data_IF_241691784278
#
_entry.id   IF_241691784278
#
_cell.length_a   1.000
_cell.length_b   1.000
_cell.length_c   1.000
_cell.angle_alpha   90.00
_cell.angle_beta   90.00
_cell.angle_gamma   90.00
#
_symmetry.space_group_name_H-M   'P 1'
#
loop_
_entity.id
_entity.type
_entity.pdbx_description
1 polymer ?
#
# COMPACT_ATOMS: atom_id res chain seq x y z
N UNK A 1 -1.93 3.97 7.06
CA UNK A 1 -2.57 5.00 5.88
C UNK A 1 -3.08 4.46 4.64
N UNK A 2 -3.92 4.77 4.36
CA UNK A 2 -5.25 5.03 2.74
C UNK A 2 -4.75 6.69 2.38
N UNK A 3 -4.00 6.33 0.97
CA UNK A 3 -3.90 8.52 0.63
C UNK A 3 -5.04 8.05 -0.52
N UNK A 4 -5.29 7.17 -0.50
CA UNK A 4 -6.29 7.12 -2.38
C UNK A 4 -7.81 6.79 -2.20
N UNK A 5 -8.58 7.15 -1.24
CA UNK A 5 -9.94 7.94 -1.30
C UNK A 5 -10.69 6.95 -0.31
N UNK A 6 -10.05 6.26 1.13
CA UNK A 6 -11.23 6.19 2.09
C UNK A 6 -11.46 4.14 1.88
N UNK A 7 -11.60 3.73 0.57
CA UNK A 7 -11.76 2.13 0.06
C UNK A 7 -11.41 1.51 1.50
N UNK A 8 -10.14 2.22 2.12
CA UNK A 8 -9.65 0.66 3.07
C UNK A 8 -10.64 0.76 4.40
N UNK A 9 -10.95 2.06 4.64
CA UNK A 9 -12.40 1.98 5.94
C UNK A 9 -13.57 0.54 5.30
N UNK A 10 -13.78 0.48 4.55
CA UNK A 10 -14.83 0.21 4.21
C UNK A 10 -14.40 -1.66 4.36
N UNK A 11 -13.06 -1.72 3.47
CA UNK A 11 -12.69 -3.09 3.03
C UNK A 11 -11.86 -3.97 4.72
N UNK A 12 -12.03 -2.68 5.79
CA UNK A 12 -11.51 -3.62 6.99
C UNK A 12 -12.60 -3.25 7.78
N UNK A 13 -13.91 -3.05 7.17
CA UNK A 13 -15.16 -2.64 8.10
C UNK A 13 -15.54 -1.65 9.54
N UNK A 14 -14.88 -0.43 9.09
CA UNK A 14 -14.29 -0.01 9.94
C UNK A 14 -14.85 1.69 9.79
N UNK A 15 -15.74 1.88 8.67
CA UNK A 15 -16.45 2.72 8.27
C UNK A 15 -17.42 3.23 9.20
N UNK A 16 -17.85 2.75 10.17
CA UNK A 16 -18.78 3.41 11.08
C UNK A 16 -18.02 3.46 12.74
N UNK A 17 -16.90 3.02 12.82
CA UNK A 17 -16.17 3.20 13.90
C UNK A 17 -15.74 4.66 14.55
N UNK A 18 -15.86 5.03 15.77
CA UNK A 18 -15.79 6.39 15.77
C UNK A 18 -14.18 6.79 15.60
N UNK A 19 -13.87 7.97 15.52
CA UNK A 19 -12.54 8.40 14.96
C UNK A 19 -12.25 9.42 13.38
N UNK A 20 -11.13 10.26 13.83
CA UNK A 20 -10.92 11.45 12.59
C UNK A 20 -10.43 10.26 11.46
N UNK A 21 -11.12 11.02 10.36
CA UNK A 21 -10.08 10.67 9.32
C UNK A 21 -9.57 12.12 8.50
N UNK A 22 -8.52 11.57 7.44
CA UNK A 22 -7.47 12.59 7.17
C UNK A 22 -7.89 13.33 6.86
N UNK A 23 -9.04 13.94 6.18
CA UNK A 23 -9.73 15.09 5.77
C UNK A 23 -10.06 16.36 6.99
N UNK A 24 -10.24 15.33 8.06
CA UNK A 24 -11.27 15.95 9.54
C UNK A 24 -9.67 16.58 10.64
N UNK A 25 -8.68 16.02 10.30
CA UNK A 25 -7.52 16.10 11.37
C UNK A 25 -6.72 17.85 11.16
N UNK A 26 -6.64 18.11 12.11
CA UNK A 26 -6.76 19.78 11.93
C UNK A 26 -5.05 20.05 12.46
N UNK A 27 -4.15 20.24 11.69
CA UNK A 27 -2.86 20.31 11.41
C UNK A 27 -1.88 21.49 11.21
N UNK A 28 -2.51 22.31 12.74
CA UNK A 28 -2.02 23.69 13.04
C UNK A 28 -0.56 23.99 12.66
N UNK A 29 -0.05 25.11 11.46
CA UNK A 29 1.58 25.34 11.60
C UNK A 29 2.11 23.84 10.52
N UNK A 30 1.02 23.13 10.21
CA UNK A 30 2.37 21.59 9.37
C UNK A 30 2.72 21.05 10.85
N UNK A 31 2.50 21.18 11.63
CA UNK A 31 2.87 19.68 12.97
C UNK A 31 1.33 19.27 13.59
N UNK A 32 1.88 18.16 14.26
CA UNK A 32 0.82 17.56 15.37
C UNK A 32 1.16 16.36 16.05
N UNK A 33 1.12 16.36 16.84
CA UNK A 33 1.45 15.36 18.09
C UNK A 33 0.84 13.96 17.61
N UNK A 34 1.95 13.15 17.38
CA UNK A 34 1.39 11.90 16.64
C UNK A 34 1.04 10.98 17.81
N UNK A 35 0.99 11.08 19.19
CA UNK A 35 0.57 10.07 20.76
C UNK A 35 -1.13 10.82 20.18
N UNK A 36 -1.09 12.30 20.24
CA UNK A 36 -2.43 12.49 20.49
C UNK A 36 -3.24 12.17 19.14
N UNK A 37 -2.60 12.06 17.63
CA UNK A 37 -3.31 11.68 16.34
C UNK A 37 -3.65 10.33 16.74
N UNK A 38 -2.81 9.48 17.01
CA UNK A 38 -3.00 8.14 17.76
C UNK A 38 -4.45 7.63 18.03
N UNK A 39 -4.25 8.66 19.13
CA UNK A 39 -5.85 8.13 20.05
C UNK A 39 -7.46 8.84 18.83
N UNK A 40 -7.05 9.75 18.56
CA UNK A 40 -8.18 9.79 16.99
C UNK A 40 -8.28 9.24 16.44
N UNK A 41 -7.82 8.37 16.03
CA UNK A 41 -7.92 7.32 14.70
C UNK A 41 -8.77 6.18 14.96
N UNK A 42 -9.86 6.02 13.80
CA UNK A 42 -10.31 4.56 14.34
C UNK A 42 -9.11 3.32 13.92
N UNK A 43 -9.44 2.11 15.09
CA UNK A 43 -8.91 0.49 15.12
C UNK A 43 -9.58 -0.04 14.78
N UNK A 44 -8.43 -0.94 13.75
CA UNK A 44 -8.80 -2.16 12.97
C UNK A 44 -7.66 -3.60 14.16
N UNK A 45 -8.58 -4.31 14.83
CA UNK A 45 -7.34 -5.23 15.25
C UNK A 45 -6.20 -4.94 16.14
N UNK A 46 -6.64 -3.60 16.88
CA UNK A 46 -5.51 -2.95 17.15
C UNK A 46 -4.78 -1.96 16.88
N UNK A 47 -4.74 -2.16 15.17
CA UNK A 47 -3.72 -1.05 14.25
C UNK A 47 -4.61 -0.02 13.96
N UNK A 48 -4.18 1.12 14.35
CA UNK A 48 -4.83 2.41 14.21
C UNK A 48 -4.60 2.65 12.64
N UNK A 49 -5.74 3.39 12.00
CA UNK A 49 -6.41 3.47 10.97
C UNK A 49 -5.84 5.10 10.54
N UNK A 50 -5.72 5.51 9.70
CA UNK A 50 -5.45 6.88 8.98
C UNK A 50 -5.69 6.23 7.38
N UNK A 51 -7.05 7.51 7.00
CA UNK A 51 -7.56 6.75 5.82
C UNK A 51 -8.39 8.07 5.42
N UNK A 52 -8.71 8.17 4.30
CA UNK A 52 -10.29 9.53 3.63
C UNK A 52 -11.13 8.80 4.14
N UNK A 53 -12.15 9.61 4.65
CA UNK A 53 -13.59 9.68 4.35
C UNK A 53 -14.58 8.95 3.39
N UNK A 54 -14.94 7.60 3.38
CA UNK A 54 -15.36 6.65 2.13
C UNK A 54 -16.55 7.54 1.53
N UNK A 55 -17.12 8.51 2.17
CA UNK A 55 -18.02 9.50 2.01
C UNK A 55 -18.04 10.67 1.38
N UNK A 56 -17.04 11.21 1.72
CA UNK A 56 -17.32 12.45 1.81
C UNK A 56 -15.54 12.39 0.04
N UNK A 57 -15.59 13.71 -0.45
CA UNK A 57 -14.75 13.74 -1.58
C UNK A 57 -13.73 15.04 -1.56
N UNK A 58 -13.56 15.52 -0.19
CA UNK A 58 -12.10 15.91 0.31
C UNK A 58 -11.01 15.35 0.31
N UNK A 59 -10.11 15.88 -0.75
CA UNK A 59 -9.19 15.77 -0.49
C UNK A 59 -8.24 16.69 -0.03
N UNK A 60 -7.57 15.88 1.17
CA UNK A 60 -6.83 16.67 2.39
C UNK A 60 -5.23 16.85 1.06
N UNK A 61 -4.70 18.04 2.28
CA UNK A 61 -3.84 18.56 1.37
C UNK A 61 -2.51 17.85 1.64
N UNK A 62 -1.65 17.62 0.43
CA UNK A 62 -0.29 16.93 0.49
C UNK A 62 0.80 17.44 1.84
N UNK A 63 0.84 18.73 2.26
CA UNK A 63 1.29 18.71 3.83
C UNK A 63 0.49 18.67 4.86
N UNK A 64 -0.43 18.39 4.46
CA UNK A 64 -1.38 18.19 5.67
C UNK A 64 -1.09 16.17 5.76
N UNK A 65 -1.09 15.67 4.82
CA UNK A 65 -0.87 14.10 4.56
C UNK A 65 0.63 14.20 5.39
N UNK A 66 1.51 14.72 5.07
CA UNK A 66 2.76 14.59 4.79
C UNK A 66 3.18 15.21 6.50
N UNK A 67 2.77 15.96 7.20
CA UNK A 67 3.05 15.87 8.56
C UNK A 67 2.06 14.84 9.70
N UNK A 68 0.99 14.35 8.80
CA UNK A 68 0.73 13.16 9.64
C UNK A 68 1.72 11.76 9.55
N UNK A 69 2.01 11.31 8.49
CA UNK A 69 2.45 10.42 8.56
C UNK A 69 4.15 10.84 9.04
N UNK A 70 4.71 12.15 9.20
CA UNK A 70 6.13 12.23 10.34
C UNK A 70 5.52 12.05 11.50
N UNK A 71 4.37 12.66 12.21
CA UNK A 71 4.21 12.58 13.55
C UNK A 71 3.99 11.35 13.67
N UNK A 72 3.35 10.12 12.80
CA UNK A 72 3.14 8.63 13.11
C UNK A 72 4.18 7.92 13.32
N UNK A 73 5.51 8.37 12.38
CA UNK A 73 6.63 7.67 11.70
C UNK A 73 7.66 7.88 13.10
N UNK A 74 7.36 9.03 14.12
CA UNK A 74 7.96 9.26 15.51
C UNK A 74 7.47 8.51 16.69
N UNK A 75 6.56 7.83 16.29
CA UNK A 75 5.66 7.03 17.48
C UNK A 75 5.32 5.47 17.36
N UNK A 76 5.82 5.46 16.20
CA UNK A 76 5.29 4.28 15.61
C UNK A 76 6.70 3.31 15.10
N UNK A 77 6.85 1.67 14.98
CA UNK A 77 8.21 1.32 14.70
C UNK A 77 8.23 1.30 13.69
N UNK A 78 6.68 0.92 12.53
CA UNK A 78 6.23 1.03 11.02
C UNK A 78 5.03 1.72 10.76
N UNK A 79 5.08 2.36 9.89
CA UNK A 79 3.39 3.05 9.34
C UNK A 79 3.52 2.84 7.72
N UNK A 80 2.50 1.53 8.00
CA UNK A 80 2.40 1.22 6.18
C UNK A 80 1.34 1.98 5.55
N UNK A 81 1.75 2.67 4.22
CA UNK A 81 1.26 3.36 3.65
C UNK A 81 0.85 2.77 2.07
N UNK A 82 -0.88 2.84 1.82
CA UNK A 82 -1.07 2.83 0.65
C UNK A 82 -0.95 4.20 0.13
N UNK A 83 -0.48 3.83 -1.27
CA UNK A 83 -0.38 4.96 -2.32
C UNK A 83 -0.67 4.43 -3.69
N UNK A 84 -1.13 3.79 -3.73
CA UNK A 84 -2.62 2.97 -5.09
C UNK A 84 -1.24 3.02 -5.97
N UNK A 85 -1.51 3.99 -7.20
CA UNK A 85 -1.37 3.68 -8.39
C UNK A 85 0.58 4.67 -8.31
N UNK A 86 0.75 5.01 -7.47
CA UNK A 86 1.93 5.31 -7.15
C UNK A 86 2.53 7.29 -7.54
N UNK A 87 1.29 7.87 -8.33
CA UNK A 87 1.63 9.01 -8.83
C UNK A 87 1.72 10.31 -7.87
N UNK A 88 1.94 10.10 -6.49
CA UNK A 88 1.40 11.17 -5.33
C UNK A 88 2.58 11.05 -4.69
N UNK A 89 3.46 9.60 -4.70
CA UNK A 89 5.01 9.02 -4.04
C UNK A 89 5.73 10.43 -3.80
N UNK A 90 5.70 11.04 -5.32
CA UNK A 90 7.46 12.25 -5.45
C UNK A 90 6.95 13.55 -4.79
N UNK A 91 5.82 13.81 -3.35
CA UNK A 91 5.39 14.69 -3.06
C UNK A 91 5.68 14.96 -1.70
N UNK A 92 5.66 13.40 -1.53
CA UNK A 92 5.72 13.44 0.04
C UNK A 92 7.19 13.16 0.02
N UNK A 93 8.19 13.81 1.18
CA UNK A 93 9.56 13.81 1.59
C UNK A 93 9.43 12.46 2.21
N UNK A 94 8.95 12.01 3.22
CA UNK A 94 8.98 10.68 4.11
C UNK A 94 8.98 9.63 3.69
N UNK A 95 8.33 9.57 2.20
CA UNK A 95 8.01 8.16 1.71
C UNK A 95 9.31 8.14 0.54
N UNK A 96 9.83 8.68 0.18
CA UNK A 96 10.94 8.71 -0.37
C UNK A 96 11.96 7.85 0.07
N UNK A 97 12.35 7.45 1.08
CA UNK A 97 13.10 6.84 1.90
C UNK A 97 12.54 5.15 2.18
N UNK A 98 11.62 5.04 1.68
CA UNK A 98 10.22 4.05 2.75
C UNK A 98 10.98 3.01 1.65
N UNK A 99 10.28 1.89 2.36
CA UNK A 99 10.79 0.38 1.71
C UNK A 99 9.23 0.02 1.04
N UNK A 100 9.88 -0.06 -0.53
CA UNK A 100 8.78 -0.15 -1.62
C UNK A 100 7.92 -1.11 -1.85
N UNK A 101 6.97 -1.69 -1.40
CA UNK A 101 6.92 -2.71 -2.63
C UNK A 101 5.55 -2.95 -3.21
N UNK A 102 5.94 -3.52 -3.94
CA UNK A 102 4.98 -3.26 -5.68
C UNK A 102 4.29 -4.33 -5.99
N UNK A 103 2.78 -4.02 -5.82
CA UNK A 103 2.01 -5.25 -5.84
C UNK A 103 1.81 -5.17 -7.40
N UNK A 104 2.21 -6.44 -8.24
CA UNK A 104 1.82 -7.05 -9.76
C UNK A 104 1.09 -7.96 -10.28
N UNK A 105 -0.51 -7.39 -10.50
CA UNK A 105 -1.00 -8.82 -10.82
C UNK A 105 -0.21 -9.41 -12.27
N UNK A 106 -0.40 -11.10 -11.57
CA UNK A 106 0.69 -12.04 -12.05
C UNK A 106 -0.27 -12.29 -13.81
N UNK A 107 -0.51 -11.19 -14.35
CA UNK A 107 -0.84 -11.68 -15.96
C UNK A 107 -0.45 -10.67 -17.02
N UNK A 108 -0.15 -10.91 -18.22
CA UNK A 108 0.16 -10.29 -19.33
C UNK A 108 0.12 -9.03 -19.26
N UNK A 109 -0.73 -7.96 -18.85
CA UNK A 109 -0.88 -6.79 -19.08
C UNK A 109 -0.54 -5.95 -17.67
N UNK A 110 -0.79 -6.70 -16.66
CA UNK A 110 -0.30 -6.04 -15.00
C UNK A 110 0.93 -6.39 -14.88
N UNK A 111 2.18 -7.72 -15.81
CA UNK A 111 3.72 -7.47 -15.97
C UNK A 111 3.87 -5.95 -16.93
N UNK A 112 2.96 -5.63 -18.20
CA UNK A 112 3.36 -5.16 -19.08
C UNK A 112 3.44 -3.53 -18.12
N UNK A 113 2.22 -3.09 -17.24
CA UNK A 113 2.01 -1.98 -16.64
C UNK A 113 3.10 -1.77 -15.61
N UNK A 114 3.42 -2.78 -14.92
CA UNK A 114 4.65 -3.21 -13.72
C UNK A 114 5.70 -2.48 -14.85
N UNK A 115 6.35 -3.29 -15.54
CA UNK A 115 7.56 -2.74 -16.18
C UNK A 115 7.22 -1.23 -17.10
N UNK A 116 6.36 -0.32 -17.67
CA UNK A 116 6.19 0.95 -17.63
C UNK A 116 6.46 1.73 -16.83
N UNK A 117 5.68 1.22 -15.51
CA UNK A 117 6.01 2.21 -14.12
C UNK A 117 7.14 2.35 -13.77
N UNK A 118 8.03 1.08 -13.90
CA UNK A 118 9.51 1.29 -13.33
C UNK A 118 10.48 2.16 -14.30
N UNK A 119 10.04 1.70 -15.62
CA UNK A 119 10.79 2.65 -16.66
C UNK A 119 10.10 3.83 -16.44
N UNK A 120 9.36 4.67 -16.48
CA UNK A 120 9.11 5.78 -16.12
C UNK A 120 9.39 6.53 -14.61
N UNK A 121 10.08 5.48 -13.43
CA UNK A 121 10.62 6.23 -12.85
C UNK A 121 11.94 6.22 -12.92
N UNK A 122 12.65 5.47 -13.66
CA UNK A 122 13.64 5.21 -14.48
C UNK A 122 14.45 6.47 -15.00
N UNK A 123 13.31 7.18 -15.75
CA UNK A 123 13.63 7.92 -16.76
C UNK A 123 14.57 9.01 -16.08
N UNK A 124 15.56 10.15 -17.08
CA UNK A 124 16.74 10.28 -16.49
C UNK A 124 16.88 12.33 -16.60
N UNK A 125 15.35 12.66 -16.86
CA UNK A 125 15.01 14.05 -16.85
C UNK A 125 14.85 14.78 -15.75
N UNK A 126 14.70 13.72 -14.58
CA UNK A 126 14.80 14.26 -13.09
C UNK A 126 15.81 13.55 -12.29
N UNK A 127 17.20 13.14 -13.26
CA UNK A 127 18.47 12.80 -12.16
C UNK A 127 19.04 13.58 -12.75
N UNK A 128 19.59 14.81 -12.33
CA UNK A 128 21.14 15.23 -12.19
C UNK A 128 21.66 14.76 -10.35
N UNK A 129 21.48 13.48 -10.32
CA UNK A 129 21.83 13.05 -9.18
C UNK A 129 22.08 11.33 -9.03
N UNK A 130 23.04 10.86 -8.27
CA UNK A 130 23.22 9.53 -8.20
C UNK A 130 22.50 8.68 -8.33
N UNK A 131 21.24 7.84 -9.13
CA UNK A 131 20.91 6.68 -8.70
C UNK A 131 21.43 5.94 -7.87
N UNK A 132 21.58 5.99 -6.61
CA UNK A 132 22.26 4.85 -5.48
C UNK A 132 21.49 3.72 -5.82
N UNK A 133 22.40 2.59 -5.99
CA UNK A 133 22.27 1.45 -5.79
C UNK A 133 21.34 1.19 -4.33
N UNK A 134 21.44 1.64 -3.00
CA UNK A 134 20.82 2.03 -2.30
C UNK A 134 19.38 1.92 -2.37
N UNK A 135 18.80 2.63 -3.22
CA UNK A 135 17.27 2.14 -3.77
C UNK A 135 17.00 1.63 -4.19
N UNK A 136 17.43 -0.06 -4.91
CA UNK A 136 16.83 -1.12 -5.42
C UNK A 136 17.62 -1.92 -4.22
N UNK A 137 17.85 -2.01 -2.50
CA UNK A 137 17.99 -2.73 -2.08
C UNK A 137 16.62 -2.48 -1.14
N UNK A 138 15.81 -1.84 -1.25
CA UNK A 138 14.76 -0.67 -0.79
C UNK A 138 13.30 -1.29 -1.42
N UNK A 139 13.71 -1.55 -2.24
CA UNK A 139 12.16 -2.31 -3.25
C UNK A 139 11.93 -3.55 -3.60
N UNK A 140 10.65 -4.11 -3.87
CA UNK A 140 10.22 -5.75 -3.30
C UNK A 140 9.04 -5.78 -4.33
N UNK A 141 9.05 -6.75 -5.26
CA UNK A 141 8.03 -7.02 -5.81
C UNK A 141 7.61 -8.30 -5.59
N UNK A 142 5.59 -7.97 -5.13
CA UNK A 142 5.00 -9.02 -4.45
C UNK A 142 4.08 -9.73 -5.93
N UNK A 143 3.78 -10.62 -6.09
CA UNK A 143 2.81 -11.12 -7.52
C UNK A 143 1.52 -11.27 -6.65
N UNK A 144 0.41 -11.04 -7.57
CA UNK A 144 -0.77 -10.61 -7.13
C UNK A 144 -1.80 -11.99 -7.83
N UNK A 145 -2.41 -12.79 -7.79
CA UNK A 145 -3.17 -13.65 -8.89
C UNK A 145 -4.51 -12.60 -9.34
N UNK A 146 -4.91 -12.62 -10.44
CA UNK A 146 -5.71 -12.21 -10.70
C UNK A 146 -7.05 -12.67 -10.34
N UNK A 147 -8.27 -11.90 -10.21
CA UNK A 147 -9.36 -12.19 -9.64
C UNK A 147 -10.00 -12.95 -10.65
N UNK A 148 -11.03 -14.40 -10.60
CA UNK A 148 -12.09 -15.35 -11.64
C UNK A 148 -11.35 -15.92 -12.56
N UNK A 149 -9.80 -16.03 -12.58
CA UNK A 149 -8.82 -17.05 -13.38
C UNK A 149 -9.70 -18.66 -13.00
N UNK A 150 -10.29 -18.97 -13.75
CA UNK A 150 -10.68 -20.38 -13.85
C UNK A 150 -9.11 -21.37 -14.25
N UNK A 151 -8.77 -22.04 -13.66
CA UNK A 151 -7.59 -23.03 -12.88
C UNK A 151 -6.35 -22.64 -13.15
N UNK A 152 -6.06 -21.15 -12.84
CA UNK A 152 -4.62 -20.42 -13.45
C UNK A 152 -4.85 -20.01 -14.62
N UNK A 153 -5.63 -20.26 -15.51
CA UNK A 153 -5.50 -19.90 -16.82
C UNK A 153 -5.46 -18.44 -16.79
N UNK A 154 -4.26 -17.83 -17.73
CA UNK A 154 -3.61 -16.34 -17.54
C UNK A 154 -2.90 -15.90 -16.72
N UNK A 155 -3.02 -16.92 -16.08
CA UNK A 155 -1.68 -16.65 -14.82
C UNK A 155 -0.29 -16.65 -15.00
N UNK A 156 0.36 -15.63 -15.23
CA UNK A 156 1.81 -15.82 -15.09
C UNK A 156 2.48 -16.37 -14.31
N UNK A 157 3.67 -17.76 -14.91
CA UNK A 157 4.27 -18.08 -13.91
C UNK A 157 5.36 -16.94 -12.66
N UNK A 158 5.99 -17.77 -12.12
CA UNK A 158 6.43 -16.11 -11.09
C UNK A 158 7.87 -16.30 -12.27
N UNK A 159 8.47 -17.26 -12.29
CA UNK A 159 9.89 -17.36 -13.01
C UNK A 159 9.98 -16.64 -14.16
N UNK A 160 8.76 -16.83 -15.03
CA UNK A 160 8.18 -15.76 -16.26
C UNK A 160 8.24 -14.21 -16.12
N UNK A 161 7.12 -14.39 -14.91
CA UNK A 161 7.29 -13.09 -14.39
C UNK A 161 8.55 -11.97 -13.85
N UNK A 162 9.46 -12.82 -13.13
CA UNK A 162 10.75 -12.25 -12.74
C UNK A 162 11.84 -12.10 -13.69
N UNK A 163 11.42 -12.90 -14.68
CA UNK A 163 12.58 -12.55 -16.11
C UNK A 163 11.81 -11.44 -16.56
N UNK A 164 10.63 -11.22 -17.17
CA UNK A 164 10.05 -10.38 -17.72
C UNK A 164 10.59 -9.13 -16.99
N UNK A 165 10.10 -8.66 -15.62
CA UNK A 165 10.68 -8.02 -15.06
C UNK A 165 12.04 -7.60 -14.79
N UNK A 166 12.92 -8.16 -14.89
CA UNK A 166 14.48 -7.99 -14.62
C UNK A 166 14.60 -7.78 -13.12
N UNK A 167 13.68 -8.44 -12.28
CA UNK A 167 13.41 -8.73 -10.30
C UNK A 167 12.97 -9.67 -10.17
N UNK A 168 13.42 -9.73 -8.72
CA UNK A 168 12.66 -10.98 -8.26
C UNK A 168 10.97 -10.61 -7.57
N UNK A 169 10.29 -11.62 -7.54
CA UNK A 169 8.84 -12.07 -6.58
C UNK A 169 9.23 -12.27 -5.35
N UNK A 170 9.29 -11.56 -4.73
CA UNK A 170 9.81 -11.52 -3.24
C UNK A 170 8.43 -12.50 -2.59
N UNK A 171 7.19 -12.44 -2.93
CA UNK A 171 6.59 -13.69 -2.19
C UNK A 171 4.54 -13.38 -3.39
N UNK A 172 3.54 -14.29 -3.34
CA UNK A 172 2.84 -14.25 -4.44
C UNK A 172 1.54 -14.42 -3.32
N UNK A 173 1.21 -13.38 -3.10
CA UNK A 173 -0.48 -13.89 -2.77
C UNK A 173 -1.65 -14.24 -4.28
N UNK A 174 -2.28 -15.32 -3.41
CA UNK A 174 -2.95 -16.23 -4.36
C UNK A 174 -4.86 -15.51 -4.21
N UNK A 175 -5.40 -16.33 -4.96
CA UNK A 175 -6.59 -15.92 -5.24
C UNK A 175 -7.53 -16.41 -4.01
N UNK A 176 -7.77 -15.99 -3.11
CA UNK A 176 -9.29 -16.38 -1.80
C UNK A 176 -10.84 -16.47 -2.08
N UNK A 177 -11.48 -17.03 -2.31
CA UNK A 177 -12.48 -17.19 -2.97
C UNK A 177 -13.55 -16.81 -1.75
N UNK A 178 -12.65 -17.68 -1.00
CA UNK A 178 -13.35 -16.65 0.95
C UNK A 178 -13.30 -15.85 1.24
N UNK A 179 -12.38 -15.03 1.14
CA UNK A 179 -12.26 -13.84 1.74
C UNK A 179 -12.37 -12.45 0.70
N UNK A 180 -13.12 -13.02 -0.49
CA UNK A 180 -13.29 -11.89 -1.72
C UNK A 180 -15.02 -11.89 -1.42
N UNK A 181 -15.35 -13.26 -1.25
CA UNK A 181 -16.80 -13.16 -0.80
C UNK A 181 -17.37 -12.33 0.89
N UNK A 182 -16.41 -13.03 1.46
CA UNK A 182 -17.05 -11.95 2.85
C UNK A 182 -16.62 -10.22 2.62
N UNK A 183 -15.30 -9.72 2.02
CA UNK A 183 -15.42 -8.82 1.51
C UNK A 183 -16.54 -7.65 0.93
N UNK A 184 -17.15 -8.96 -0.27
CA UNK A 184 -18.16 -7.98 -0.99
C UNK A 184 -19.48 -8.05 -0.06
N UNK A 185 -19.36 -8.60 1.15
CA UNK A 185 -20.93 -9.23 2.23
C UNK A 185 -20.70 -7.98 3.16
N UNK A 186 -19.37 -7.07 2.87
CA UNK A 186 -19.30 -6.28 3.57
C UNK A 186 -18.70 -6.71 4.84
N UNK A 187 -18.14 -7.82 5.26
CA UNK A 187 -18.10 -8.41 6.57
C UNK A 187 -16.47 -8.27 6.94
N UNK A 188 -15.67 -7.18 6.21
CA UNK A 188 -14.53 -7.06 6.52
C UNK A 188 -13.66 -7.75 6.20
N UNK A 189 -12.13 -7.42 6.37
CA UNK A 189 -11.30 -8.09 6.12
C UNK A 189 -11.00 -9.30 7.74
N UNK A 190 -10.83 -10.49 7.32
CA UNK A 190 -10.78 -11.59 8.28
C UNK A 190 -9.45 -12.43 7.60
N UNK A 191 -8.78 -13.31 8.05
CA UNK A 191 -7.76 -13.99 8.47
C UNK A 191 -7.30 -14.49 6.70
N UNK A 192 -6.13 -14.12 6.16
CA UNK A 192 -6.16 -14.79 5.26
C UNK A 192 -6.06 -16.57 5.13
N UNK A 193 -5.64 -17.29 3.62
CA UNK A 193 -5.58 -18.60 3.78
C UNK A 193 -4.05 -18.45 4.45
N UNK A 194 -3.70 -20.05 3.98
CA UNK A 194 -2.84 -20.67 4.70
C UNK A 194 -1.75 -20.03 4.21
N UNK A 195 -1.60 -20.14 2.43
CA UNK A 195 -0.85 -19.63 1.91
C UNK A 195 -0.07 -18.54 1.67
N UNK A 196 -1.30 -17.36 1.62
CA UNK A 196 -1.48 -15.87 2.07
C UNK A 196 -0.65 -15.66 2.87
N UNK A 197 -1.20 -16.24 4.22
CA UNK A 197 -0.71 -15.97 5.54
C UNK A 197 1.08 -16.04 5.34
N UNK A 198 1.38 -17.61 5.02
CA UNK A 198 2.86 -17.64 4.44
C UNK A 198 3.93 -16.60 3.36
N UNK A 199 3.15 -16.29 2.81
CA UNK A 199 3.57 -14.83 1.58
C UNK A 199 3.57 -14.01 2.27
N UNK A 200 2.67 -13.54 3.46
CA UNK A 200 2.42 -11.90 4.36
C UNK A 200 3.68 -12.18 5.10
N UNK A 201 4.13 -13.27 5.97
CA UNK A 201 5.01 -13.36 6.76
C UNK A 201 6.39 -13.60 6.01
N UNK A 202 6.69 -14.11 4.52
CA UNK A 202 7.83 -13.61 4.06
C UNK A 202 8.25 -12.54 3.78
N UNK A 203 7.17 -11.58 3.45
CA UNK A 203 7.06 -10.17 3.51
C UNK A 203 7.51 -9.01 4.70
N UNK A 204 7.31 -9.88 5.70
CA UNK A 204 7.15 -9.13 7.35
C UNK A 204 8.49 -9.54 7.43
N UNK A 205 9.25 -10.93 7.17
CA UNK A 205 10.52 -11.11 7.27
C UNK A 205 12.19 -10.15 6.71
N UNK A 206 11.51 -9.69 5.29
CA UNK A 206 12.01 -9.06 4.82
C UNK A 206 12.57 -7.04 5.49
N UNK A 207 11.76 -6.81 5.78
CA UNK A 207 10.94 -5.55 6.12
C UNK A 207 11.48 -5.06 7.96
#
# INVERSE_FOLDING_TARGET
>A
ADLQGGGLDVLLGVENEDGSRLGEISVPLGTIDGKALLRELPVWDGVPLLSCDPWKTENPQSWEVQACIRALSQVRSAVIVDVGQGNGLQDLTELRQAIRINVVEMTVLGLARAKANMQSQRNPSDSIGEHDVATQEREFFVGMQPRGTIRDHGVTATEEAAEYLDCDIAAVITTDAKLCSELLEGLGLRKPNRANAKAIATLADLI
#
